data_IF_146203116791
#
_entry.id   IF_146203116791
#
_cell.length_a   1.000
_cell.length_b   1.000
_cell.length_c   1.000
_cell.angle_alpha   90.00
_cell.angle_beta   90.00
_cell.angle_gamma   90.00
#
_symmetry.space_group_name_H-M   'P 1'
#
loop_
_entity.id
_entity.type
_entity.pdbx_description
1 polymer ?
#
# COMPACT_ATOMS: atom_id res chain seq x y z
N UNK A 1 14.37 11.31 -3.41
CA UNK A 1 15.35 10.93 -3.05
C UNK A 1 15.95 9.95 -3.29
N UNK A 2 17.27 8.87 -2.24
CA UNK A 2 16.93 7.41 -3.03
C UNK A 2 16.06 6.67 -2.86
N UNK A 3 15.33 6.62 -1.84
CA UNK A 3 14.02 5.63 -1.41
C UNK A 3 12.95 6.45 -2.02
N UNK A 4 11.88 5.98 -2.48
CA UNK A 4 10.61 6.30 -2.93
C UNK A 4 9.45 5.21 -2.78
N UNK A 5 8.17 5.90 -2.47
CA UNK A 5 6.91 5.36 -2.56
C UNK A 5 5.95 5.84 -3.97
N UNK A 6 5.48 5.30 -4.84
CA UNK A 6 4.82 5.93 -5.39
C UNK A 6 3.53 4.93 -5.33
N UNK A 7 2.28 5.77 -5.15
CA UNK A 7 0.66 5.23 -5.04
C UNK A 7 0.29 5.67 -6.58
N UNK A 8 -0.60 4.94 -7.57
CA UNK A 8 -1.31 5.08 -8.82
C UNK A 8 -2.27 4.43 -8.60
N UNK A 9 -3.78 4.81 -8.93
CA UNK A 9 -5.08 4.40 -8.82
C UNK A 9 -5.60 5.60 -9.42
N UNK A 10 -7.09 4.69 -10.15
CA UNK A 10 -8.00 5.10 -10.52
C UNK A 10 -9.09 4.65 -9.93
N UNK A 11 -10.11 5.30 -9.20
CA UNK A 11 -11.24 5.24 -8.97
C UNK A 11 -12.58 5.92 -9.02
N UNK A 12 -13.52 5.65 -8.71
CA UNK A 12 -14.70 6.13 -8.83
C UNK A 12 -15.57 6.84 -7.77
N UNK A 13 -15.97 8.00 -7.73
CA UNK A 13 -17.00 8.20 -6.29
C UNK A 13 -17.35 9.57 -6.45
N UNK A 14 -18.56 9.93 -5.41
CA UNK A 14 -18.83 11.06 -5.70
C UNK A 14 -18.23 12.21 -4.55
N UNK A 15 -17.40 11.88 -3.96
CA UNK A 15 -17.13 12.42 -2.58
C UNK A 15 -15.19 12.79 -3.03
N UNK A 16 -14.69 13.76 -2.58
CA UNK A 16 -13.31 13.91 -2.06
C UNK A 16 -12.87 13.09 -1.07
N UNK A 17 -11.77 12.81 -0.78
CA UNK A 17 -10.92 11.69 -0.06
C UNK A 17 -9.80 12.10 0.60
N UNK A 18 -9.57 12.52 2.06
CA UNK A 18 -8.37 12.74 2.47
C UNK A 18 -7.46 11.43 3.02
N UNK A 19 -6.18 10.76 2.59
CA UNK A 19 -5.94 9.90 2.37
C UNK A 19 -4.44 9.95 3.49
N UNK A 20 -3.85 9.56 3.75
CA UNK A 20 -2.55 9.50 4.95
C UNK A 20 -1.45 8.82 4.23
N UNK A 21 0.17 9.49 3.83
CA UNK A 21 0.98 8.16 3.08
C UNK A 21 2.23 8.68 3.97
N UNK A 22 2.54 7.77 4.82
CA UNK A 22 3.94 8.07 5.71
C UNK A 22 5.11 6.90 4.94
N UNK A 23 5.91 7.51 4.54
CA UNK A 23 7.14 6.63 4.29
C UNK A 23 8.45 6.69 5.17
N UNK A 24 9.24 6.02 5.23
CA UNK A 24 10.38 5.68 6.48
C UNK A 24 11.24 4.80 6.29
N UNK A 25 12.58 5.21 6.96
CA UNK A 25 14.03 4.20 6.59
C UNK A 25 14.31 3.83 7.95
N UNK A 26 14.52 3.00 8.16
CA UNK A 26 15.34 2.35 9.57
C UNK A 26 16.21 3.22 9.88
N UNK A 27 16.91 3.38 11.13
CA UNK A 27 18.04 3.99 11.84
C UNK A 27 19.12 3.03 10.73
N UNK A 28 19.17 1.98 10.68
CA UNK A 28 20.19 1.10 10.35
C UNK A 28 20.36 1.06 8.83
N UNK A 29 19.20 1.74 8.26
CA UNK A 29 19.37 2.12 6.57
C UNK A 29 19.06 0.28 6.00
N UNK A 30 18.92 -0.38 6.58
CA UNK A 30 18.19 -1.93 6.26
C UNK A 30 17.12 -1.98 5.87
N UNK A 31 15.87 -1.04 6.13
CA UNK A 31 14.58 -1.16 6.10
C UNK A 31 14.12 -0.18 5.48
N UNK A 32 13.01 0.18 4.40
CA UNK A 32 11.83 0.68 3.84
C UNK A 32 10.60 0.71 4.11
N UNK A 33 9.78 1.52 5.05
CA UNK A 33 8.61 1.43 4.49
C UNK A 33 7.77 2.11 3.97
N UNK A 34 6.50 1.89 3.40
CA UNK A 34 5.63 2.47 2.68
C UNK A 34 4.31 2.26 3.21
N UNK A 35 3.24 3.12 4.12
CA UNK A 35 2.41 2.95 4.39
C UNK A 35 0.98 3.93 3.81
N UNK A 36 -0.11 3.74 3.37
CA UNK A 36 -0.84 4.78 3.01
C UNK A 36 -2.52 4.12 3.15
N UNK A 37 -2.79 4.91 3.95
CA UNK A 37 -4.36 4.72 4.31
C UNK A 37 -4.89 5.36 4.68
N UNK A 38 -6.52 5.30 4.97
CA UNK A 38 -7.55 6.43 5.06
C UNK A 38 -7.88 6.39 6.84
N UNK A 39 -7.53 7.26 7.19
CA UNK A 39 -7.78 7.67 8.47
C UNK A 39 -9.29 7.96 9.03
N UNK A 40 -9.91 7.77 8.49
CA UNK A 40 -11.94 7.44 8.75
C UNK A 40 -11.84 5.99 8.65
N UNK A 41 -10.88 5.04 8.19
CA UNK A 41 -10.69 3.54 8.58
C UNK A 41 -11.33 2.91 6.58
N UNK A 42 -12.94 3.37 6.63
CA UNK A 42 -13.17 2.56 5.50
C UNK A 42 -13.12 4.12 4.18
N UNK A 43 -12.56 3.38 3.05
CA UNK A 43 -12.73 4.15 1.96
C UNK A 43 -13.99 3.50 1.16
N UNK A 44 -14.76 5.16 0.88
CA UNK A 44 -16.13 5.20 -0.32
C UNK A 44 -16.00 5.06 -1.50
N UNK A 45 -14.84 5.56 -2.10
CA UNK A 45 -14.52 5.45 -3.47
C UNK A 45 -14.40 3.94 -3.83
N UNK A 46 -14.60 3.67 -5.31
CA UNK A 46 -14.53 2.31 -6.41
C UNK A 46 -13.60 2.32 -6.97
N UNK A 47 -12.57 1.71 -6.40
CA UNK A 47 -11.32 1.59 -6.76
C UNK A 47 -11.15 0.48 -8.05
N UNK A 48 -10.78 0.88 -9.11
CA UNK A 48 -11.09 0.23 -10.27
C UNK A 48 -9.34 -0.18 -10.30
N UNK A 49 -8.37 0.38 -9.83
CA UNK A 49 -7.12 -0.09 -10.24
C UNK A 49 -6.40 0.67 -9.27
N UNK A 50 -5.44 0.07 -8.45
CA UNK A 50 -4.53 0.10 -7.88
C UNK A 50 -3.14 -0.54 -7.98
N UNK A 51 -1.96 0.20 -7.79
CA UNK A 51 -0.75 0.19 -8.46
C UNK A 51 -0.32 0.92 -6.89
N UNK A 52 0.89 0.24 -5.85
CA UNK A 52 2.24 1.09 -5.67
C UNK A 52 3.23 0.65 -5.70
N UNK A 53 4.51 1.57 -5.83
CA UNK A 53 5.76 1.01 -6.44
C UNK A 53 6.96 1.34 -5.72
N UNK A 54 7.76 0.80 -5.17
CA UNK A 54 9.01 1.14 -4.30
C UNK A 54 9.96 1.15 -5.34
N UNK A 55 10.97 2.46 -4.89
CA UNK A 55 11.99 2.88 -5.58
C UNK A 55 13.37 2.58 -4.42
N UNK A 56 14.53 1.86 -4.73
CA UNK A 56 15.46 2.05 -4.21
C UNK A 56 15.97 0.66 -3.07
N UNK A 57 14.33 0.37 -3.16
CA UNK A 57 14.27 -1.47 -2.53
C UNK A 57 13.67 -2.31 -2.61
N UNK A 58 13.64 -3.55 -2.30
CA UNK A 58 13.06 -4.53 -2.86
C UNK A 58 12.14 -5.04 -1.74
N UNK A 59 10.96 -5.19 -1.83
CA UNK A 59 9.61 -5.99 -1.23
C UNK A 59 9.84 -7.33 -0.64
N UNK A 60 9.88 -7.09 0.73
CA UNK A 60 9.75 -8.57 1.46
C UNK A 60 8.82 -9.21 1.78
N UNK A 61 7.74 -7.63 2.53
CA UNK A 61 6.63 -7.80 3.10
C UNK A 61 5.27 -6.78 2.26
N UNK A 62 4.16 -7.34 2.11
CA UNK A 62 3.20 -5.87 1.73
C UNK A 62 1.63 -6.33 1.91
N UNK A 63 0.90 -6.31 2.40
CA UNK A 63 -0.45 -6.33 2.82
C UNK A 63 -1.31 -5.10 2.64
N UNK A 64 -2.64 -5.37 2.00
CA UNK A 64 -3.48 -4.43 1.80
C UNK A 64 -4.81 -4.80 2.27
N UNK A 65 -5.97 -3.88 2.60
CA UNK A 65 -7.15 -3.98 3.68
C UNK A 65 -7.98 -2.93 2.79
N UNK A 66 -9.24 -4.09 2.89
CA UNK A 66 -10.33 -3.17 2.30
C UNK A 66 -10.98 -2.56 3.48
N UNK A 67 -10.73 -2.70 4.55
CA UNK A 67 -11.18 -1.48 5.84
C UNK A 67 -10.06 -1.80 6.39
N UNK A 68 -9.59 -0.19 6.99
CA UNK A 68 -8.38 0.09 7.69
C UNK A 68 -8.75 -0.10 8.73
N UNK A 69 -7.88 -0.33 10.47
CA UNK A 69 -8.10 0.04 11.33
C UNK A 69 -8.49 1.55 11.82
N UNK A 70 -9.45 1.97 12.79
CA UNK A 70 -9.77 3.42 13.22
C UNK A 70 -10.99 3.55 14.34
N UNK A 71 -10.92 3.65 15.45
CA UNK A 71 -12.24 4.19 16.37
C UNK A 71 -12.05 2.67 16.88
N UNK A 72 -13.03 2.07 16.46
CA UNK A 72 -13.55 0.40 16.67
C UNK A 72 -13.59 -0.09 15.76
N UNK A 73 -13.72 0.24 14.68
CA UNK A 73 -13.01 -0.78 13.38
C UNK A 73 -11.28 -0.85 13.22
N UNK A 74 -11.63 -2.47 13.04
CA UNK A 74 -10.52 -3.43 12.96
C UNK A 74 -9.88 -3.47 10.84
N UNK A 75 -8.32 -3.75 11.14
CA UNK A 75 -8.30 -4.11 9.81
C UNK A 75 -8.88 -5.22 9.51
N UNK A 76 -9.07 -5.04 8.01
CA UNK A 76 -10.13 -6.55 7.66
C UNK A 76 -9.22 -6.52 6.17
N UNK A 77 -8.35 -7.54 6.24
CA UNK A 77 -7.38 -7.72 4.84
C UNK A 77 -8.08 -8.10 3.58
N UNK A 78 -7.43 -7.30 2.31
CA UNK A 78 -7.43 -8.27 0.88
C UNK A 78 -7.34 -10.26 1.19
N UNK A 79 -8.14 -10.48 0.12
CA UNK A 79 -7.50 -12.12 0.01
C UNK A 79 -6.24 -11.77 -1.01
N UNK A 80 -5.58 -12.91 -0.60
CA UNK A 80 -4.52 -13.04 -1.71
C UNK A 80 -4.60 -13.02 -3.03
N UNK A 81 -5.83 -13.49 -3.32
CA UNK A 81 -5.91 -13.44 -4.73
C UNK A 81 -6.50 -12.03 -5.24
N UNK A 82 -6.65 -11.22 -4.69
CA UNK A 82 -7.22 -10.24 -5.04
C UNK A 82 -6.11 -9.01 -5.12
N UNK A 83 -4.82 -9.31 -5.32
CA UNK A 83 -3.83 -8.73 -5.40
C UNK A 83 -2.33 -9.35 -5.75
N UNK A 84 -1.51 -9.23 -5.84
CA UNK A 84 0.00 -9.22 -6.54
C UNK A 84 1.21 -8.40 -5.56
N UNK A 85 2.05 -9.12 -5.32
CA UNK A 85 3.42 -8.63 -5.02
C UNK A 85 4.72 -9.08 -6.29
N UNK A 86 5.41 -7.94 -6.71
CA UNK A 86 6.33 -8.50 -7.20
C UNK A 86 7.55 -7.99 -6.73
N UNK A 87 9.02 -7.51 -6.98
CA UNK A 87 10.28 -7.49 -6.27
C UNK A 87 10.14 -6.19 -5.98
N UNK A 88 9.21 -5.03 -6.47
CA UNK A 88 9.12 -3.87 -6.29
C UNK A 88 7.74 -3.28 -6.00
N UNK A 89 6.62 -3.67 -6.60
CA UNK A 89 5.23 -3.45 -7.02
C UNK A 89 4.06 -4.21 -6.05
N UNK A 90 3.62 -3.65 -5.61
CA UNK A 90 1.78 -4.05 -4.99
C UNK A 90 0.38 -3.45 -5.69
N UNK A 91 -0.35 -4.66 -6.53
CA UNK A 91 -1.28 -4.10 -7.30
C UNK A 91 -2.01 -4.72 -7.44
N UNK A 92 -3.24 -4.48 -7.74
CA UNK A 92 -4.60 -4.92 -7.95
C UNK A 92 -4.46 -6.16 -9.14
N UNK A 93 -5.17 -7.20 -8.87
CA UNK A 93 -5.82 -8.48 -9.75
C UNK A 93 -6.88 -8.02 -10.39
N UNK A 94 -6.88 -7.88 -11.78
CA UNK A 94 -8.22 -7.87 -12.65
C UNK A 94 -8.83 -9.26 -12.79
N UNK A 95 -10.01 -8.52 -12.34
CA UNK A 95 -11.36 -9.44 -12.66
C UNK A 95 -10.95 -9.98 -10.97
N UNK A 96 -10.48 -10.25 -10.19
CA UNK A 96 -10.32 -10.56 -8.48
C UNK A 96 -10.45 -9.47 -7.65
N UNK A 97 -9.81 -8.57 -7.66
CA UNK A 97 -10.40 -7.52 -6.90
C UNK A 97 -11.61 -6.94 -6.12
N UNK A 98 -12.15 -6.90 -5.64
CA UNK A 98 -13.38 -6.61 -5.32
C UNK A 98 -13.85 -4.55 -4.66
N UNK A 99 -12.62 -3.84 -5.54
CA UNK A 99 -12.87 -2.53 -5.63
C UNK A 99 -12.67 -1.53 -4.44
N UNK A 100 -12.52 -2.16 -2.86
CA UNK A 100 -12.33 -2.03 -1.74
C UNK A 100 -11.22 -2.13 -1.24
N UNK A 101 -9.87 -0.72 -1.02
CA UNK A 101 -9.29 -0.66 -0.76
C UNK A 101 -9.48 0.86 0.54
N UNK A 102 -8.16 0.47 1.35
CA UNK A 102 -8.91 1.74 2.21
C UNK A 102 -7.01 1.67 3.14
N UNK A 103 -5.92 0.33 2.59
CA UNK A 103 -4.57 0.55 3.61
C UNK A 103 -3.71 -0.01 2.84
N UNK A 104 -2.71 0.09 2.53
CA UNK A 104 -1.74 -0.80 2.01
C UNK A 104 -0.21 -0.22 2.84
N UNK A 105 0.29 -1.60 3.16
CA UNK A 105 1.22 -1.79 4.04
C UNK A 105 2.28 -2.43 2.87
N UNK A 106 3.52 -1.41 3.20
CA UNK A 106 4.98 -2.06 2.76
C UNK A 106 5.74 -2.26 3.11
N UNK A 107 6.64 -3.10 3.48
CA UNK A 107 8.13 -3.11 3.67
C UNK A 107 9.29 -4.08 3.14
N UNK A 108 10.29 -2.81 2.58
CA UNK A 108 11.12 -3.21 1.25
C UNK A 108 12.66 -3.02 2.17
N UNK A 109 13.76 -4.02 1.70
CA UNK A 109 14.49 -4.41 1.98
C UNK A 109 15.94 -3.33 1.15
N UNK A 110 16.63 -2.60 2.01
CA UNK A 110 17.10 -1.80 1.01
C UNK A 110 18.43 -2.79 0.56
N UNK A 111 18.97 -3.05 -0.42
CA UNK A 111 20.58 -3.33 -0.95
C UNK A 111 21.13 -3.08 0.22
N UNK A 112 22.02 -4.08 0.35
CA UNK A 112 23.31 -3.65 1.15
C UNK A 112 24.51 -3.76 0.41
N UNK A 113 25.14 -2.50 0.38
CA UNK A 113 26.02 -2.11 -0.48
C UNK A 113 27.54 -3.14 0.51
N UNK A 114 27.85 -4.33 0.67
CA UNK A 114 28.65 -5.12 1.44
C UNK A 114 30.01 -4.54 0.53
N UNK A 115 30.40 -3.54 0.73
CA UNK A 115 31.83 -2.77 0.42
C UNK A 115 32.86 -3.58 0.81
#
# INVERSE_FOLDING_TARGET
GDYGCTFTYSAQGGTNEQWQMTVGVSEDNGLFSCSIWRPQGKSYLFFTQFKAEVKGAKIEYAMAYSQAAAGALNDIPLKQEEFEITETTVSHREGKFRFELSKLMIVAKTPRDEL
#
